data_IF_476145121351
#
_entry.id   IF_476145121351
#
_cell.length_a   1.000
_cell.length_b   1.000
_cell.length_c   1.000
_cell.angle_alpha   90.00
_cell.angle_beta   90.00
_cell.angle_gamma   90.00
#
_symmetry.space_group_name_H-M   'P 1'
#
loop_
_entity.id
_entity.type
_entity.pdbx_description
1 polymer ?
#
# COMPACT_ATOMS: atom_id res chain seq x y z
N UNK A 1 -3.75 -10.89 3.43
CA UNK A 1 -3.66 -10.82 5.07
C UNK A 1 -4.13 -9.56 5.76
N UNK A 2 -5.31 -9.21 6.04
CA UNK A 2 -5.77 -8.00 7.28
C UNK A 2 -4.38 -8.19 8.30
N UNK A 3 -3.90 -6.88 8.51
CA UNK A 3 -3.30 -6.77 9.78
C UNK A 3 -3.62 -6.96 10.55
N UNK A 4 -3.50 -8.37 11.68
CA UNK A 4 -3.97 -8.90 13.08
C UNK A 4 -3.97 -7.76 14.02
N UNK A 5 -3.45 -6.66 13.53
CA UNK A 5 -3.09 -5.64 15.23
C UNK A 5 -4.10 -4.23 14.24
N UNK A 6 -5.05 -3.99 15.20
CA UNK A 6 -5.15 -2.48 14.99
C UNK A 6 -4.59 -1.39 15.31
N UNK A 7 -3.73 -0.74 14.53
CA UNK A 7 -2.95 0.53 15.29
C UNK A 7 -3.64 0.74 16.21
N UNK A 8 -3.86 1.09 17.17
CA UNK A 8 -4.34 2.24 18.42
C UNK A 8 -3.86 3.60 17.79
N UNK A 9 -4.57 4.45 17.42
CA UNK A 9 -3.83 5.34 16.85
C UNK A 9 -4.59 6.53 17.81
N UNK A 10 -5.19 6.29 18.88
CA UNK A 10 -5.79 7.33 19.88
C UNK A 10 -5.36 8.65 20.29
N UNK A 11 -3.83 8.95 19.78
CA UNK A 11 -2.60 9.51 20.88
C UNK A 11 -1.75 9.81 19.42
N UNK A 12 -2.17 9.97 18.82
CA UNK A 12 -1.11 10.27 17.28
C UNK A 12 -0.48 11.97 17.36
N UNK A 13 0.58 12.32 17.39
CA UNK A 13 1.00 13.60 17.25
C UNK A 13 1.09 13.92 15.47
N UNK A 14 1.09 14.76 15.63
CA UNK A 14 0.60 15.54 13.94
C UNK A 14 1.93 15.54 13.31
N UNK A 15 3.04 14.83 13.65
CA UNK A 15 4.34 14.62 12.81
C UNK A 15 4.24 12.88 12.44
N UNK A 16 3.37 12.21 13.59
CA UNK A 16 3.35 10.81 13.49
C UNK A 16 1.70 10.66 11.91
N UNK A 17 1.57 11.80 12.37
CA UNK A 17 0.32 11.82 11.55
C UNK A 17 0.37 11.80 9.94
N UNK A 18 1.66 13.12 10.14
CA UNK A 18 1.94 13.16 8.91
C UNK A 18 2.71 11.93 7.88
N UNK A 19 3.47 11.52 8.73
CA UNK A 19 4.27 10.37 8.57
C UNK A 19 3.42 9.27 7.84
N UNK A 20 2.47 8.47 8.68
CA UNK A 20 1.68 7.47 7.97
C UNK A 20 0.59 8.11 7.05
N UNK A 21 0.40 9.57 6.61
CA UNK A 21 -0.01 9.84 5.63
C UNK A 21 0.78 9.83 4.53
N UNK A 22 2.11 9.91 4.59
CA UNK A 22 3.28 9.46 3.53
C UNK A 22 3.47 8.15 3.26
N UNK A 23 3.52 7.45 4.04
CA UNK A 23 3.28 6.03 3.70
C UNK A 23 2.28 5.67 3.05
N UNK A 24 0.94 5.55 3.83
CA UNK A 24 -0.04 5.82 2.86
C UNK A 24 -0.37 6.25 1.58
N UNK A 25 0.34 7.36 1.06
CA UNK A 25 0.77 7.81 -0.39
C UNK A 25 1.60 7.07 -1.22
N UNK A 26 2.44 6.34 -0.36
CA UNK A 26 3.46 6.08 -1.04
C UNK A 26 3.30 4.29 -1.94
N UNK A 27 2.56 4.16 -0.76
CA UNK A 27 1.97 2.92 -0.85
C UNK A 27 0.57 2.77 -2.00
N UNK A 28 -0.09 3.70 -1.86
CA UNK A 28 -1.01 4.22 -3.33
C UNK A 28 -0.03 4.43 -4.92
N UNK A 29 0.68 4.92 -4.78
CA UNK A 29 1.76 5.24 -5.69
C UNK A 29 2.41 4.48 -6.55
N UNK A 30 3.14 3.06 -5.31
CA UNK A 30 3.52 1.99 -5.24
C UNK A 30 2.74 1.05 -6.00
N UNK A 31 1.36 1.03 -5.91
CA UNK A 31 0.55 0.36 -6.15
C UNK A 31 -0.01 0.84 -7.76
N UNK A 32 0.01 1.68 -7.92
CA UNK A 32 -0.02 2.53 -9.83
C UNK A 32 0.80 1.88 -10.48
N UNK A 33 1.95 2.15 -10.01
CA UNK A 33 3.03 2.20 -10.67
C UNK A 33 3.54 0.97 -11.23
N UNK A 34 3.48 -0.46 -10.09
CA UNK A 34 3.35 -1.42 -10.34
C UNK A 34 2.60 -2.09 -11.50
N UNK A 35 1.00 -1.75 -11.15
CA UNK A 35 -0.07 -1.87 -12.44
C UNK A 35 0.83 -1.34 -14.00
N UNK A 36 0.96 -0.38 -14.03
CA UNK A 36 1.86 0.28 -14.66
C UNK A 36 2.66 -0.41 -15.45
N UNK A 37 3.52 -1.02 -14.84
CA UNK A 37 4.72 -2.29 -15.03
C UNK A 37 4.34 -3.64 -15.80
N UNK A 38 3.43 -3.71 -15.12
CA UNK A 38 2.30 -5.24 -14.94
C UNK A 38 2.06 -4.82 -16.30
N UNK A 39 1.58 -4.13 -16.48
CA UNK A 39 0.97 -3.78 -17.95
C UNK A 39 1.77 -3.81 -19.21
N UNK A 40 3.17 -3.52 -18.91
CA UNK A 40 4.53 -3.24 -20.02
C UNK A 40 4.98 -4.71 -19.84
N UNK A 41 4.99 -5.46 -19.15
CA UNK A 41 5.34 -6.79 -19.02
C UNK A 41 4.89 -7.55 -20.24
N UNK A 42 5.87 -8.35 -21.00
CA UNK A 42 5.62 -9.70 -21.78
C UNK A 42 5.21 -10.96 -21.02
N UNK A 43 6.53 -11.34 -20.27
CA UNK A 43 6.55 -12.32 -19.11
C UNK A 43 5.57 -12.50 -17.84
N UNK A 44 4.95 -13.49 -18.49
CA UNK A 44 3.87 -13.72 -17.86
C UNK A 44 3.94 -13.89 -15.97
N UNK A 45 4.88 -14.26 -16.00
CA UNK A 45 5.63 -14.45 -14.17
C UNK A 45 5.47 -13.06 -13.86
N UNK A 46 6.36 -12.62 -14.07
CA UNK A 46 6.86 -11.07 -13.82
C UNK A 46 5.63 -10.40 -13.76
N UNK A 47 4.71 -10.13 -14.82
CA UNK A 47 3.28 -9.43 -14.63
C UNK A 47 2.54 -10.31 -13.74
N UNK A 48 2.67 -11.26 -13.26
CA UNK A 48 1.57 -11.92 -12.29
C UNK A 48 2.57 -11.38 -10.61
N UNK A 49 3.98 -11.14 -10.58
CA UNK A 49 4.41 -10.64 -9.57
C UNK A 49 4.33 -9.36 -9.59
N UNK A 50 4.03 -8.14 -10.10
CA UNK A 50 4.27 -7.20 -10.65
C UNK A 50 2.04 -6.63 -10.35
N UNK A 51 1.63 -7.49 -10.37
CA UNK A 51 -0.04 -7.48 -10.41
C UNK A 51 0.06 -7.73 -8.59
N UNK A 52 0.56 -8.91 -8.10
CA UNK A 52 0.33 -9.20 -6.80
C UNK A 52 1.03 -8.11 -5.88
N UNK A 53 1.79 -7.50 -6.35
CA UNK A 53 2.56 -6.60 -5.21
C UNK A 53 1.76 -5.35 -5.44
N UNK A 54 1.19 -5.10 -6.44
CA UNK A 54 0.16 -4.19 -6.80
C UNK A 54 -1.17 -3.71 -5.78
N UNK A 55 -1.70 -5.26 -5.46
CA UNK A 55 -2.95 -5.28 -4.69
C UNK A 55 -2.15 -5.39 -3.16
N UNK A 56 -0.99 -6.22 -3.38
CA UNK A 56 -0.50 -6.15 -1.51
C UNK A 56 -0.33 -4.68 -1.06
N UNK A 57 0.42 -3.61 -1.83
CA UNK A 57 0.47 -2.35 -1.56
C UNK A 57 -0.67 -1.12 -1.41
N UNK A 58 -1.58 -1.58 -2.35
CA UNK A 58 -2.83 -0.76 -2.17
C UNK A 58 -4.06 -1.61 -0.85
N UNK A 59 -4.08 -2.81 -0.18
CA UNK A 59 -4.21 -3.49 0.85
C UNK A 59 -3.51 -2.90 1.74
N UNK A 60 -2.52 -2.56 1.93
CA UNK A 60 -1.51 -2.17 3.08
C UNK A 60 -2.06 -0.19 3.43
N UNK A 61 -1.96 0.11 2.21
CA UNK A 61 -2.71 1.60 2.32
C UNK A 61 -4.07 1.76 2.65
N UNK A 62 -4.89 0.93 2.43
CA UNK A 62 -6.41 0.42 2.88
C UNK A 62 -6.51 0.49 4.39
N UNK A 63 -6.14 -0.47 5.10
CA UNK A 63 -6.05 -0.87 6.16
C UNK A 63 -5.37 0.33 6.60
N UNK A 64 -3.78 0.82 6.47
CA UNK A 64 -3.82 2.23 7.58
C UNK A 64 -4.71 2.87 7.30
N UNK A 65 -5.42 3.01 6.55
CA UNK A 65 -6.61 3.89 6.18
C UNK A 65 -7.16 3.72 7.05
N UNK A 66 -7.82 2.53 7.17
CA UNK A 66 -8.88 2.10 7.75
C UNK A 66 -8.46 2.11 9.15
N UNK A 67 -7.63 2.05 9.70
CA UNK A 67 -6.93 1.95 11.24
C UNK A 67 -6.90 3.27 12.04
N UNK A 68 -6.83 4.81 10.87
CA UNK A 68 -6.82 6.08 11.33
C UNK A 68 -8.16 6.60 11.61
#
# INVERSE_FOLDING_TARGET
>A
MALQNTLNLSQISQIELQNLREIVSSHQLMGKKLNEYANQCEDAQIKQMFQQAAQEANTTAQSLIQSL
#
